data_IF_997830399000
#
_entry.id   IF_997830399000
#
_cell.length_a   1.000
_cell.length_b   1.000
_cell.length_c   1.000
_cell.angle_alpha   90.00
_cell.angle_beta   90.00
_cell.angle_gamma   90.00
#
_symmetry.space_group_name_H-M   'P 1'
#
loop_
_entity.id
_entity.type
_entity.pdbx_description
1 polymer ?
#
# COMPACT_ATOMS: atom_id res chain seq x y z
N UNK A 1 -18.73 19.36 2.00
CA UNK A 1 -17.52 19.92 1.53
C UNK A 1 -16.45 18.95 1.90
N UNK A 2 -15.56 18.16 1.04
CA UNK A 2 -15.11 16.94 1.39
C UNK A 2 -14.07 17.22 2.44
N UNK A 3 -12.92 16.44 2.41
CA UNK A 3 -11.79 16.66 3.80
C UNK A 3 -11.04 17.29 2.72
N UNK A 4 -10.19 18.04 4.05
CA UNK A 4 -9.14 19.08 3.34
C UNK A 4 -7.80 18.39 3.20
N UNK A 5 -7.32 18.31 1.90
CA UNK A 5 -6.04 17.53 1.70
C UNK A 5 -5.23 18.50 0.63
N UNK A 6 -3.80 18.42 0.96
CA UNK A 6 -3.01 18.98 -0.16
C UNK A 6 -2.43 17.93 -0.87
N UNK A 7 -2.67 18.04 -2.17
CA UNK A 7 -2.10 17.12 -3.12
C UNK A 7 -1.36 18.34 -4.59
N UNK A 8 -0.20 17.47 -4.66
CA UNK A 8 0.18 17.58 -5.72
C UNK A 8 0.68 16.19 -6.81
N UNK A 9 0.42 16.58 -8.16
CA UNK A 9 0.54 15.85 -9.06
C UNK A 9 1.84 16.57 -9.98
N UNK A 10 2.87 15.98 -9.92
CA UNK A 10 4.09 16.09 -11.08
C UNK A 10 3.96 15.43 -12.08
N UNK A 11 3.10 14.27 -12.71
CA UNK A 11 3.08 13.79 -14.19
C UNK A 11 1.32 13.79 -14.50
N UNK A 12 1.24 14.04 -15.53
CA UNK A 12 -0.36 13.84 -16.50
C UNK A 12 0.28 12.62 -17.18
N UNK A 13 -0.50 11.12 -16.75
CA UNK A 13 -0.58 10.21 -17.59
C UNK A 13 -1.74 10.66 -18.84
N UNK A 14 -1.29 9.87 -19.86
CA UNK A 14 -2.00 9.63 -21.54
C UNK A 14 -2.69 9.15 -21.22
N UNK A 15 -3.98 9.98 -21.57
CA UNK A 15 -5.63 9.59 -21.57
C UNK A 15 -5.80 7.84 -22.05
N UNK A 16 -5.17 7.57 -22.80
CA UNK A 16 -4.98 6.20 -23.14
C UNK A 16 -3.77 5.03 -22.55
N UNK A 17 -4.03 5.82 -21.34
CA UNK A 17 -2.60 4.71 -20.70
C UNK A 17 -3.36 3.32 -19.93
N UNK A 18 -2.93 2.48 -20.84
CA UNK A 18 -3.27 1.14 -19.65
C UNK A 18 -1.81 0.28 -18.94
N UNK A 19 -2.36 0.34 -18.04
CA UNK A 19 -1.08 -0.12 -17.08
C UNK A 19 -1.42 -0.34 -15.41
N UNK A 20 -0.24 -0.47 -14.58
CA UNK A 20 -0.21 -0.29 -13.06
C UNK A 20 0.15 0.89 -12.98
N UNK A 21 -0.61 1.17 -11.73
CA UNK A 21 -0.48 2.43 -10.79
C UNK A 21 -0.34 2.17 -9.93
N UNK A 22 0.69 2.66 -8.90
CA UNK A 22 0.69 2.27 -7.36
C UNK A 22 0.39 3.38 -6.74
N UNK A 23 -0.56 3.12 -5.68
CA UNK A 23 -0.51 4.45 -4.57
C UNK A 23 -0.06 3.93 -3.08
N UNK A 24 0.71 4.45 -2.82
CA UNK A 24 1.75 4.06 -1.25
C UNK A 24 1.30 4.85 -0.13
N UNK A 25 0.77 4.25 0.45
CA UNK A 25 1.35 5.07 2.18
C UNK A 25 2.77 5.31 2.24
N UNK A 26 2.21 6.42 2.91
CA UNK A 26 4.04 6.52 3.31
C UNK A 26 4.39 6.59 4.83
N UNK A 27 3.59 7.01 6.01
CA UNK A 27 3.91 6.48 7.29
C UNK A 27 3.98 5.14 7.92
N UNK A 28 4.86 4.70 8.33
CA UNK A 28 4.92 3.05 8.72
C UNK A 28 4.62 2.28 7.71
N UNK A 29 4.62 2.36 6.37
CA UNK A 29 4.48 1.62 5.75
C UNK A 29 6.09 1.94 4.48
N UNK A 30 6.65 3.20 4.58
CA UNK A 30 7.89 3.45 3.78
C UNK A 30 8.83 3.90 4.83
N UNK A 31 8.61 5.18 6.05
CA UNK A 31 9.15 5.70 6.78
C UNK A 31 9.01 4.49 8.45
N UNK A 32 9.86 4.23 9.19
CA UNK A 32 9.76 4.19 10.96
C UNK A 32 9.56 5.40 11.46
N UNK A 33 8.04 6.00 11.23
CA UNK A 33 7.31 7.15 11.97
C UNK A 33 6.93 6.43 13.23
N UNK A 34 7.19 7.03 14.26
CA UNK A 34 6.49 6.75 15.61
C UNK A 34 6.47 8.07 15.97
N UNK A 35 4.78 9.04 14.99
CA UNK A 35 4.07 9.71 15.45
C UNK A 35 2.53 9.08 16.10
N UNK A 36 3.09 9.35 17.58
CA UNK A 36 2.25 8.91 18.38
C UNK A 36 1.70 10.22 19.16
N UNK A 37 1.48 11.25 19.00
CA UNK A 37 0.54 12.17 19.82
C UNK A 37 1.32 13.63 18.57
N UNK A 38 -0.21 15.01 18.67
CA UNK A 38 -0.23 16.22 18.43
C UNK A 38 1.25 16.86 19.41
N UNK A 39 1.49 16.29 20.47
CA UNK A 39 2.75 16.73 21.31
C UNK A 39 3.93 16.43 20.09
N UNK A 40 4.30 15.16 19.99
CA UNK A 40 4.99 14.68 19.48
C UNK A 40 5.56 15.45 18.13
N UNK A 41 4.78 15.87 17.79
CA UNK A 41 5.01 16.52 16.35
C UNK A 41 5.20 18.40 16.69
N UNK A 42 4.60 18.59 17.56
CA UNK A 42 5.43 19.80 18.08
C UNK A 42 6.78 20.40 18.55
N UNK A 43 7.30 19.10 18.78
CA UNK A 43 8.30 18.55 19.01
C UNK A 43 9.34 18.61 18.61
N UNK A 44 9.16 18.01 17.17
CA UNK A 44 10.22 17.91 15.83
C UNK A 44 10.92 18.67 15.68
N UNK A 45 11.96 18.77 15.97
CA UNK A 45 13.26 20.14 16.40
C UNK A 45 13.56 19.57 14.40
N UNK A 46 13.46 20.34 13.59
CA UNK A 46 14.15 20.38 12.38
C UNK A 46 14.83 18.96 12.01
N UNK A 47 14.30 17.98 11.96
CA UNK A 47 15.02 16.76 11.57
C UNK A 47 15.52 16.91 9.96
N UNK A 48 16.50 16.82 10.19
CA UNK A 48 17.42 16.62 8.74
C UNK A 48 16.61 14.98 8.41
N UNK A 49 16.13 15.39 6.74
CA UNK A 49 15.38 13.82 6.17
C UNK A 49 16.31 13.07 6.31
N UNK A 50 17.87 13.12 6.43
CA UNK A 50 19.08 11.97 6.99
C UNK A 50 18.31 11.48 8.04
N UNK A 51 17.86 12.12 8.74
CA UNK A 51 17.31 11.39 10.39
C UNK A 51 15.98 10.31 10.64
N UNK A 52 15.45 10.52 9.12
CA UNK A 52 14.45 9.51 9.06
C UNK A 52 15.07 7.94 8.68
N UNK A 53 14.33 7.31 9.74
CA UNK A 53 14.90 5.51 9.14
C UNK A 53 13.92 5.00 8.54
N UNK A 54 14.67 4.69 7.21
CA UNK A 54 13.29 3.84 5.96
C UNK A 54 13.46 2.25 6.63
N UNK A 55 12.05 1.64 6.61
CA UNK A 55 11.71 -0.09 6.65
C UNK A 55 12.79 -0.55 5.50
N UNK A 56 13.33 -1.40 6.03
CA UNK A 56 14.41 -2.36 5.40
C UNK A 56 14.15 -3.11 4.11
N UNK A 57 14.42 -2.28 3.10
CA UNK A 57 14.28 -2.55 1.55
C UNK A 57 13.13 -1.94 0.86
N UNK A 58 12.07 -0.99 1.58
CA UNK A 58 10.89 -0.13 1.08
C UNK A 58 11.84 0.78 0.13
N UNK A 59 12.77 1.37 -0.18
CA UNK A 59 13.32 2.57 -0.64
C UNK A 59 13.78 1.75 -2.02
N UNK A 60 14.14 0.34 -1.82
CA UNK A 60 14.51 -0.21 -3.09
C UNK A 60 13.63 -0.93 -3.85
N UNK A 61 12.72 -1.27 -2.90
CA UNK A 61 10.91 -1.44 -3.70
C UNK A 61 10.72 -0.72 -4.76
N UNK A 62 10.28 0.57 -3.83
CA UNK A 62 9.81 1.30 -4.77
C UNK A 62 10.52 1.83 -5.87
N UNK A 63 11.66 1.72 -6.08
CA UNK A 63 13.01 1.63 -7.28
C UNK A 63 12.35 0.57 -8.03
N UNK A 64 12.23 -0.27 -7.77
CA UNK A 64 12.20 -2.06 -8.15
C UNK A 64 10.59 -1.59 -8.86
N UNK A 65 9.41 -1.12 -7.98
CA UNK A 65 8.05 -0.32 -8.66
C UNK A 65 8.52 0.69 -10.12
N UNK A 66 9.24 1.15 -10.02
CA UNK A 66 9.68 2.55 -10.73
C UNK A 66 10.09 2.12 -12.20
N UNK A 67 10.74 0.50 -12.38
CA UNK A 67 11.50 0.34 -12.86
C UNK A 67 10.19 -0.58 -13.79
N UNK A 68 9.52 -0.91 -13.32
CA UNK A 68 8.62 -2.50 -13.93
C UNK A 68 9.21 -3.22 -14.17
N UNK A 69 8.26 -3.84 -14.97
CA UNK A 69 8.47 -5.91 -15.30
C UNK A 69 9.72 -5.67 -16.53
N UNK A 70 10.80 -6.42 -16.92
CA UNK A 70 11.56 -6.36 -18.01
C UNK A 70 11.10 -6.00 -18.98
N UNK A 71 12.01 -5.86 -20.16
CA UNK A 71 11.54 -5.68 -21.52
C UNK A 71 11.57 -3.54 -22.06
N UNK A 72 10.36 -3.03 -20.98
CA UNK A 72 11.38 -1.41 -21.24
C UNK A 72 11.37 -1.05 -19.66
N UNK A 73 11.83 -0.23 -19.27
CA UNK A 73 11.72 0.73 -18.13
C UNK A 73 10.37 1.24 -18.30
N UNK A 74 9.61 0.95 -17.60
CA UNK A 74 8.22 1.54 -17.46
C UNK A 74 8.07 2.48 -16.04
N UNK A 75 8.94 3.84 -16.25
CA UNK A 75 8.72 4.79 -15.47
C UNK A 75 7.39 4.59 -14.59
N UNK A 76 7.10 3.45 -14.01
CA UNK A 76 5.53 3.33 -13.21
C UNK A 76 5.26 3.98 -12.51
N UNK A 77 4.03 4.40 -12.61
CA UNK A 77 3.23 5.63 -12.02
C UNK A 77 3.34 5.14 -10.47
N UNK A 78 4.01 6.40 -9.91
CA UNK A 78 4.23 5.64 -8.13
C UNK A 78 3.71 7.18 -7.66
N UNK A 79 2.51 7.37 -6.59
CA UNK A 79 1.80 8.27 -6.02
C UNK A 79 2.35 7.89 -4.61
N UNK A 80 1.89 9.13 -3.74
CA UNK A 80 2.16 8.53 -2.13
C UNK A 80 1.23 9.48 -1.26
N UNK A 81 0.51 8.77 -0.31
CA UNK A 81 -0.12 9.64 0.42
C UNK A 81 0.07 9.06 1.76
N UNK A 82 0.27 10.73 2.71
CA UNK A 82 0.29 10.70 3.83
C UNK A 82 -0.62 11.26 4.88
N UNK A 83 -1.03 10.96 6.22
CA UNK A 83 -1.68 11.54 6.96
C UNK A 83 -0.88 12.82 7.26
N UNK A 84 0.64 12.78 7.32
CA UNK A 84 1.24 13.37 8.04
C UNK A 84 0.62 15.16 7.66
N UNK A 85 1.38 15.98 8.05
CA UNK A 85 0.88 18.02 8.02
C UNK A 85 1.68 17.94 6.52
N UNK A 86 1.09 18.64 6.18
CA UNK A 86 1.22 19.10 4.27
C UNK A 86 3.01 19.57 4.89
N UNK A 87 3.29 20.62 5.77
CA UNK A 87 4.21 21.35 6.32
C UNK A 87 5.39 20.23 6.37
N UNK A 88 5.38 18.70 6.67
CA UNK A 88 6.27 17.96 6.08
C UNK A 88 6.57 17.44 4.95
N UNK A 89 5.93 17.81 3.83
CA UNK A 89 6.06 17.67 2.41
C UNK A 89 7.60 17.68 1.95
N UNK A 90 7.95 18.49 2.26
CA UNK A 90 9.34 18.79 1.55
C UNK A 90 9.93 18.09 2.45
N UNK A 91 10.61 17.96 3.55
CA UNK A 91 11.20 17.04 4.32
C UNK A 91 10.59 15.65 4.04
N UNK A 92 9.63 15.19 3.52
CA UNK A 92 9.06 14.25 3.32
C UNK A 92 10.10 13.68 1.62
N UNK A 93 9.60 14.64 1.43
CA UNK A 93 10.12 14.18 -0.85
C UNK A 93 11.53 14.24 -0.76
N UNK A 94 12.19 15.68 0.21
CA UNK A 94 13.80 15.46 0.49
C UNK A 94 14.25 14.21 0.93
N UNK A 95 13.64 13.28 1.93
CA UNK A 95 14.15 11.40 2.11
C UNK A 95 13.93 11.14 1.02
N UNK A 96 12.40 10.80 0.21
CA UNK A 96 12.63 10.37 -0.73
C UNK A 96 13.56 10.50 -1.93
N UNK A 97 14.13 11.26 -2.28
CA UNK A 97 14.81 11.66 -3.20
C UNK A 97 16.24 11.46 -3.10
N UNK A 98 16.46 11.49 -1.60
CA UNK A 98 17.79 10.99 -1.55
C UNK A 98 18.05 9.47 -1.25
N UNK A 99 16.33 8.50 -0.81
CA UNK A 99 16.64 7.31 -1.07
C UNK A 99 16.61 6.98 -2.64
N UNK A 100 16.34 8.19 -3.33
CA UNK A 100 16.35 7.52 -5.19
C UNK A 100 14.77 7.02 -5.21
N UNK A 101 14.36 7.35 -4.60
CA UNK A 101 12.73 7.06 -4.87
C UNK A 101 12.14 8.23 -5.69
N UNK A 102 12.16 8.01 -7.34
CA UNK A 102 11.20 8.73 -8.37
C UNK A 102 9.82 8.61 -8.03
N UNK A 103 9.03 9.52 -7.75
CA UNK A 103 7.51 9.18 -7.45
C UNK A 103 6.51 10.70 -8.28
N UNK A 104 5.41 10.77 -8.74
CA UNK A 104 4.54 11.40 -9.52
C UNK A 104 3.64 12.30 -9.12
N UNK A 105 3.32 11.98 -7.54
CA UNK A 105 2.85 13.13 -6.96
C UNK A 105 2.44 12.60 -5.56
N UNK A 106 2.36 13.28 -4.58
CA UNK A 106 2.16 13.33 -3.19
C UNK A 106 0.72 13.82 -2.69
N UNK A 107 0.35 13.20 -1.56
CA UNK A 107 -1.22 13.69 -0.78
C UNK A 107 -1.21 14.06 0.74
N UNK A 108 -0.68 15.20 1.06
CA UNK A 108 -0.70 15.30 2.22
C UNK A 108 -2.25 15.56 3.08
N UNK A 109 -2.37 15.67 4.37
CA UNK A 109 -3.70 15.94 5.05
C UNK A 109 -3.05 17.38 5.46
N UNK A 110 -4.54 18.02 5.17
CA UNK A 110 -4.39 19.59 5.37
C UNK A 110 -4.92 20.20 6.76
N UNK A 111 -4.23 19.85 7.91
CA UNK A 111 -4.72 20.48 9.63
C UNK A 111 -4.70 21.70 9.39
N UNK A 112 -4.06 22.77 8.65
CA UNK A 112 -4.17 24.33 9.03
C UNK A 112 -6.02 24.41 8.89
N UNK A 113 -6.46 24.02 7.98
CA UNK A 113 -7.70 24.21 7.06
C UNK A 113 -9.02 23.31 8.15
N UNK A 114 -7.99 21.85 8.66
CA UNK A 114 -9.42 21.39 9.78
C UNK A 114 -9.29 22.24 10.78
N UNK A 115 -8.15 22.49 11.61
CA UNK A 115 -8.13 23.55 12.71
C UNK A 115 -8.41 24.71 12.75
N UNK A 116 -8.87 25.64 11.72
CA UNK A 116 -9.89 26.49 10.86
C UNK A 116 -10.67 26.57 11.35
N UNK A 117 -11.32 25.23 11.11
CA UNK A 117 -12.70 25.37 10.98
C UNK A 117 -13.54 24.58 11.83
N UNK A 118 -12.60 24.08 13.38
CA UNK A 118 -12.92 23.78 14.70
C UNK A 118 -13.39 22.40 14.35
N UNK A 119 -13.19 21.21 13.88
CA UNK A 119 -13.52 20.03 13.34
C UNK A 119 -12.59 19.17 13.62
N UNK A 120 -12.11 19.42 14.99
CA UNK A 120 -11.55 18.68 15.80
C UNK A 120 -11.79 17.07 15.97
N UNK A 121 -13.05 16.62 15.34
CA UNK A 121 -13.05 15.54 14.63
C UNK A 121 -11.80 14.96 13.94
N UNK A 122 -12.26 15.28 12.82
CA UNK A 122 -11.49 15.16 10.93
C UNK A 122 -9.94 15.17 11.54
N UNK A 123 -9.20 15.55 13.03
CA UNK A 123 -8.07 15.21 13.34
C UNK A 123 -7.79 13.87 13.73
N UNK A 124 -8.73 12.93 14.23
CA UNK A 124 -8.52 11.88 14.55
C UNK A 124 -9.11 10.80 13.44
N UNK A 125 -9.93 11.16 12.57
CA UNK A 125 -10.45 10.50 11.00
C UNK A 125 -9.29 10.24 10.17
N UNK A 126 -8.98 9.03 9.74
CA UNK A 126 -8.22 8.69 9.36
C UNK A 126 -8.42 7.94 7.95
N UNK A 127 -9.99 7.28 8.05
CA UNK A 127 -10.52 6.69 6.17
C UNK A 127 -11.04 7.66 6.08
N UNK A 128 -11.91 8.87 6.46
CA UNK A 128 -12.45 9.51 5.27
C UNK A 128 -11.46 10.30 5.17
N UNK A 129 -10.46 10.83 5.60
CA UNK A 129 -8.92 11.39 4.68
C UNK A 129 -7.96 10.28 3.89
N UNK A 130 -8.01 9.33 3.59
CA UNK A 130 -7.60 8.18 2.96
C UNK A 130 -8.51 8.02 1.77
N UNK A 131 -9.90 7.68 1.94
CA UNK A 131 -10.96 7.70 0.70
C UNK A 131 -10.54 8.95 -0.38
N UNK A 132 -10.75 10.66 0.81
CA UNK A 132 -10.72 11.32 0.04
C UNK A 132 -9.26 11.28 -1.12
N UNK A 133 -8.25 11.28 -0.68
CA UNK A 133 -7.24 11.42 -1.14
C UNK A 133 -7.36 10.28 -2.21
N UNK A 134 -7.48 9.33 -2.33
CA UNK A 134 -7.60 7.88 -3.11
C UNK A 134 -8.42 8.33 -4.44
N UNK A 135 -9.74 8.60 -3.90
CA UNK A 135 -10.58 9.39 -4.96
C UNK A 135 -10.05 10.51 -5.95
N UNK A 136 -9.82 11.17 -5.31
CA UNK A 136 -9.16 12.32 -5.74
C UNK A 136 -8.00 12.45 -6.66
N UNK A 137 -7.86 11.02 -6.54
CA UNK A 137 -6.29 10.25 -7.29
C UNK A 137 -6.54 10.17 -9.01
N UNK A 138 -7.68 9.20 -8.30
CA UNK A 138 -8.53 8.02 -9.58
C UNK A 138 -9.42 9.27 -10.25
N UNK A 139 -9.81 10.31 -9.78
CA UNK A 139 -10.37 11.08 -10.87
C UNK A 139 -9.71 11.73 -12.07
N UNK A 140 -8.07 11.76 -11.75
CA UNK A 140 -7.19 12.51 -12.60
C UNK A 140 -6.46 11.40 -13.70
N UNK A 141 -6.63 9.64 -12.70
CA UNK A 141 -6.27 8.66 -13.56
C UNK A 141 -7.15 8.12 -15.02
N UNK A 142 -6.42 8.06 -16.02
CA UNK A 142 -7.17 7.15 -16.83
C UNK A 142 -7.97 5.51 -16.35
N UNK A 143 -8.86 5.64 -17.48
CA UNK A 143 -9.77 4.41 -17.35
C UNK A 143 -9.30 3.24 -17.26
N UNK A 144 -7.81 3.19 -18.36
CA UNK A 144 -7.04 2.39 -18.50
C UNK A 144 -6.24 1.86 -17.53
N UNK A 145 -6.49 2.92 -16.96
CA UNK A 145 -5.16 2.76 -15.55
C UNK A 145 -6.25 1.40 -14.47
N UNK A 146 -5.17 0.66 -13.70
CA UNK A 146 -4.81 -0.35 -12.39
C UNK A 146 -4.48 -0.22 -12.01
N UNK A 147 -5.26 0.05 -10.73
CA UNK A 147 -4.12 0.38 -9.09
C UNK A 147 -3.84 -0.89 -8.23
N UNK A 148 -2.47 -0.35 -7.92
CA UNK A 148 -1.65 -1.31 -6.95
C UNK A 148 -1.57 -0.50 -5.37
N UNK A 149 -2.27 -0.70 -4.16
CA UNK A 149 -2.25 0.01 -3.28
C UNK A 149 -1.20 -0.70 -2.03
N UNK A 150 -0.21 -0.16 -1.55
CA UNK A 150 0.56 -0.58 -0.26
C UNK A 150 0.36 0.45 0.44
N UNK A 151 -0.09 -0.38 1.49
CA UNK A 151 0.20 0.00 3.18
C UNK A 151 0.51 -0.96 4.26
N UNK A 152 0.24 -0.15 5.61
CA UNK A 152 0.20 -1.38 6.74
C UNK A 152 -0.79 -1.60 7.42
N UNK A 153 -1.21 -2.46 8.61
CA UNK A 153 -1.97 -3.08 9.60
C UNK A 153 -2.47 -2.37 10.34
N UNK A 154 -1.60 -1.51 10.78
CA UNK A 154 -1.53 -0.62 12.05
C UNK A 154 -2.41 0.96 11.90
N UNK A 155 -2.26 1.19 10.71
CA UNK A 155 -3.47 2.17 9.94
C UNK A 155 -4.85 1.54 9.54
N UNK A 156 -5.53 2.68 8.91
CA UNK A 156 -7.20 1.98 8.74
C UNK A 156 -6.70 1.51 7.18
N UNK A 157 -5.35 0.72 6.99
CA UNK A 157 -5.16 0.74 5.28
C UNK A 157 -5.94 -0.08 5.01
N UNK A 158 -5.96 -1.60 5.60
CA UNK A 158 -6.84 -2.83 5.08
C UNK A 158 -8.17 -2.40 4.88
N UNK A 159 -8.90 -1.94 5.68
CA UNK A 159 -10.54 -1.16 5.73
C UNK A 159 -10.61 -0.57 5.09
N UNK A 160 -9.64 0.50 4.89
CA UNK A 160 -9.66 1.63 3.45
C UNK A 160 -9.44 1.68 2.03
N UNK A 161 -8.56 0.70 1.96
CA UNK A 161 -8.35 -0.06 0.93
C UNK A 161 -9.36 -0.81 -0.16
N UNK A 162 -10.09 -1.42 0.52
CA UNK A 162 -10.86 -2.47 0.56
C UNK A 162 -12.43 -1.87 0.21
N UNK A 163 -12.45 -0.64 1.13
CA UNK A 163 -13.87 0.00 1.04
C UNK A 163 -13.63 0.90 -0.42
N UNK A 164 -12.30 1.06 -0.85
CA UNK A 164 -11.94 1.92 -2.01
C UNK A 164 -12.43 1.18 -3.04
N UNK A 165 -11.71 -0.15 -2.84
CA UNK A 165 -11.28 -1.35 -4.10
C UNK A 165 -13.41 -1.59 -4.43
N UNK A 166 -13.80 -1.66 -3.36
CA UNK A 166 -15.37 -1.86 -3.09
C UNK A 166 -16.35 -0.85 -3.92
N UNK A 167 -15.87 0.06 -3.51
CA UNK A 167 -16.47 1.46 -4.08
C UNK A 167 -16.81 1.84 -5.88
N UNK A 168 -15.31 1.66 -5.77
CA UNK A 168 -14.84 1.61 -7.57
C UNK A 168 -15.96 0.48 -8.26
N UNK A 169 -15.67 -0.95 -7.88
CA UNK A 169 -16.02 -2.03 -8.39
C UNK A 169 -17.53 -2.14 -8.53
N UNK A 170 -18.31 -1.63 -7.72
CA UNK A 170 -20.03 -1.18 -7.73
C UNK A 170 -20.05 -2.23 -6.84
N UNK A 171 -19.30 -2.98 -5.96
CA UNK A 171 -19.91 -4.19 -5.06
C UNK A 171 -20.49 -3.91 -3.73
N UNK A 172 -20.30 -2.03 -3.43
CA UNK A 172 -21.05 -1.68 -2.18
C UNK A 172 -21.73 -0.73 -3.59
N UNK A 173 -23.56 -0.77 -3.22
CA UNK A 173 -24.58 0.05 -4.13
C UNK A 173 -23.73 1.67 -3.32
N UNK A 174 -24.18 2.40 -4.47
CA UNK A 174 -23.97 3.76 -4.58
C UNK A 174 -25.01 4.82 -3.57
N UNK A 175 -26.09 4.15 -2.92
CA UNK A 175 -26.99 4.19 -2.15
C UNK A 175 -26.60 4.36 -0.91
N UNK A 176 -26.03 3.02 -0.84
CA UNK A 176 -25.17 2.36 1.22
C UNK A 176 -24.24 3.28 1.29
N UNK A 177 -23.36 3.45 0.24
CA UNK A 177 -22.02 3.84 0.52
C UNK A 177 -21.82 5.12 1.76
N UNK A 178 -23.05 5.81 1.58
CA UNK A 178 -22.46 7.30 2.80
C UNK A 178 -22.99 6.72 3.97
N UNK A 179 -23.94 5.76 4.10
CA UNK A 179 -24.34 5.28 5.66
C UNK A 179 -23.23 4.13 6.31
N UNK A 180 -22.64 3.60 5.05
CA UNK A 180 -21.15 2.53 5.43
C UNK A 180 -20.37 3.13 6.04
N UNK A 181 -19.95 4.49 4.97
CA UNK A 181 -18.90 5.29 5.70
C UNK A 181 -19.13 5.86 7.23
N UNK A 182 -20.08 6.53 7.42
CA UNK A 182 -20.53 6.71 8.72
C UNK A 182 -20.65 5.22 9.75
N UNK A 183 -20.71 4.71 9.20
CA UNK A 183 -21.10 3.27 10.12
C UNK A 183 -19.47 2.94 10.50
N UNK A 184 -18.36 3.06 9.69
CA UNK A 184 -17.08 3.14 10.02
C UNK A 184 -16.41 3.90 10.14
N UNK A 185 -17.10 4.97 11.30
CA UNK A 185 -16.55 6.26 11.57
C UNK A 185 -16.17 7.63 10.89
N UNK A 186 -16.88 7.32 9.77
CA UNK A 186 -16.44 9.11 8.60
C UNK A 186 -17.23 9.56 8.77
N UNK A 187 -17.18 10.92 8.80
CA UNK A 187 -17.90 12.47 9.66
C UNK A 187 -19.08 12.42 8.32
N UNK A 188 -20.13 12.35 8.32
CA UNK A 188 -21.60 12.33 7.80
C UNK A 188 -21.03 13.63 6.35
N UNK A 189 -20.57 14.59 6.72
CA UNK A 189 -19.99 15.35 6.32
C UNK A 189 -18.87 15.04 4.79
N UNK A 190 -18.32 14.51 5.50
CA UNK A 190 -17.13 13.95 4.33
C UNK A 190 -17.43 12.32 3.41
N UNK A 191 -18.41 11.85 4.23
CA UNK A 191 -19.21 10.62 3.48
C UNK A 191 -19.75 10.73 2.29
N UNK A 192 -20.45 11.81 2.95
CA UNK A 192 -22.00 12.77 1.40
C UNK A 192 -20.45 13.21 0.45
N UNK A 193 -19.31 13.71 0.81
CA UNK A 193 -18.29 14.72 -0.11
C UNK A 193 -18.03 12.97 -0.95
N UNK A 194 -17.24 12.16 0.01
CA UNK A 194 -16.71 10.60 -0.89
C UNK A 194 -18.04 10.47 -1.69
N UNK A 195 -19.24 10.44 -0.76
CA UNK A 195 -20.13 9.38 -2.29
C UNK A 195 -20.73 9.85 -3.73
N UNK A 196 -20.46 11.87 -3.33
CA UNK A 196 -20.57 12.32 -4.59
C UNK A 196 -19.60 12.48 -5.40
N UNK A 197 -18.35 12.35 -5.11
CA UNK A 197 -17.17 12.56 -5.95
C UNK A 197 -17.01 10.87 -6.75
N UNK A 198 -17.54 10.12 -5.81
CA UNK A 198 -17.26 8.50 -6.48
C UNK A 198 -18.68 8.49 -7.37
N UNK A 199 -19.60 9.37 -7.43
CA UNK A 199 -21.21 9.54 -8.44
C UNK A 199 -20.55 10.03 -9.51
N UNK A 200 -19.37 11.11 -9.26
CA UNK A 200 -18.95 11.59 -10.82
C UNK A 200 -17.71 10.69 -11.50
N UNK A 201 -16.90 9.61 -10.92
CA UNK A 201 -16.33 8.88 -11.35
C UNK A 201 -16.67 8.63 -12.95
N UNK A 202 -15.65 8.13 -14.06
CA UNK A 202 -15.71 7.48 -14.90
C UNK A 202 -15.53 5.93 -14.53
N UNK A 203 -16.34 4.77 -14.65
CA UNK A 203 -15.92 3.41 -14.68
C UNK A 203 -14.68 3.09 -14.91
N UNK A 204 -13.32 2.58 -14.28
CA UNK A 204 -12.42 2.02 -14.74
C UNK A 204 -11.72 0.96 -14.22
N UNK A 205 -10.70 0.12 -14.40
CA UNK A 205 -10.15 -1.23 -14.03
C UNK A 205 -10.09 -1.21 -12.47
N UNK A 206 -10.21 0.08 -11.97
CA UNK A 206 -10.15 -0.38 -10.34
C UNK A 206 -8.89 -0.65 -9.67
N UNK A 207 -9.02 -1.29 -8.39
CA UNK A 207 -8.17 -2.02 -7.59
C UNK A 207 -7.95 -3.14 -8.00
N UNK A 208 -6.07 -3.88 -8.36
CA UNK A 208 -5.99 -4.77 -8.57
C UNK A 208 -5.40 -5.78 -7.36
N UNK A 209 -4.86 -5.18 -6.43
CA UNK A 209 -4.18 -5.76 -5.03
C UNK A 209 -4.09 -4.20 -4.33
N UNK A 210 -3.91 -5.33 -2.78
CA UNK A 210 -3.50 -4.37 -1.54
C UNK A 210 -2.35 -4.81 -0.95
N UNK A 211 -0.89 -4.12 -0.98
CA UNK A 211 0.01 -4.88 -0.03
C UNK A 211 -0.09 -4.29 0.97
N UNK A 212 -0.15 -5.37 2.08
CA UNK A 212 -0.32 -4.65 3.85
C UNK A 212 0.89 -5.37 4.19
N UNK A 213 1.58 -4.15 4.51
CA UNK A 213 3.15 -4.58 5.34
C UNK A 213 2.90 -4.80 6.61
N UNK A 214 2.91 -5.92 7.21
CA UNK A 214 2.38 -6.28 8.82
C UNK A 214 3.84 -5.64 9.73
N UNK A 215 3.24 -4.98 10.64
CA UNK A 215 3.87 -4.63 11.81
C UNK A 215 4.33 -5.79 12.61
N UNK A 216 5.68 -6.24 13.47
CA UNK A 216 5.79 -7.17 14.51
C UNK A 216 5.00 -7.83 15.44
N UNK A 217 4.41 -9.14 15.55
CA UNK A 217 3.15 -9.82 15.94
C UNK A 217 1.85 -9.72 15.31
N UNK A 218 1.79 -8.87 14.21
CA UNK A 218 0.13 -9.08 13.60
C UNK A 218 0.41 -10.42 12.78
N UNK A 219 -1.01 -11.20 13.05
CA UNK A 219 -1.23 -12.45 12.31
C UNK A 219 -1.94 -11.97 10.76
N UNK A 220 -1.13 -12.84 10.00
CA UNK A 220 -1.26 -12.45 8.85
C UNK A 220 -3.52 -13.03 8.61
N UNK A 221 -3.54 -14.25 9.06
CA UNK A 221 -5.06 -14.18 8.81
C UNK A 221 -5.90 -13.57 9.32
N UNK A 222 -5.40 -12.65 9.78
CA UNK A 222 -6.89 -11.28 10.54
C UNK A 222 -7.03 -10.71 9.40
N UNK A 223 -6.08 -10.48 8.18
CA UNK A 223 -6.55 -10.21 6.87
C UNK A 223 -7.19 -10.73 5.91
N UNK A 224 -7.51 -12.23 5.80
CA UNK A 224 -8.03 -13.34 4.92
C UNK A 224 -10.16 -12.69 5.33
N UNK A 225 -10.20 -11.94 6.14
CA UNK A 225 -11.81 -11.52 6.31
C UNK A 225 -11.93 -10.17 4.85
N UNK A 226 -10.66 -9.86 4.51
CA UNK A 226 -11.26 -9.24 3.71
C UNK A 226 -10.77 -9.52 2.36
N UNK A 227 -10.07 -10.66 2.55
CA UNK A 227 -10.00 -11.47 1.08
C UNK A 227 -9.02 -11.39 0.09
N UNK A 228 -8.56 -11.98 -0.97
CA UNK A 228 -7.10 -12.21 -1.71
C UNK A 228 -6.83 -10.77 -2.25
N UNK A 229 -7.53 -10.50 -2.80
CA UNK A 229 -7.24 -8.90 -2.94
C UNK A 229 -6.43 -8.43 -2.19
N UNK A 230 -6.44 -8.32 -0.75
CA UNK A 230 -5.80 -8.06 0.02
C UNK A 230 -4.28 -8.66 0.48
N UNK A 231 -3.33 -8.71 0.51
CA UNK A 231 -2.17 -9.08 0.36
C UNK A 231 -1.04 -8.94 1.67
N UNK A 232 -1.33 -9.78 2.62
CA UNK A 232 -0.43 -9.22 3.95
C UNK A 232 0.77 -10.02 3.88
N UNK A 233 1.74 -8.90 4.13
CA UNK A 233 3.39 -8.57 4.09
C UNK A 233 4.04 -7.94 4.86
N UNK A 234 5.09 -9.60 5.55
CA UNK A 234 6.31 -8.70 6.76
C UNK A 234 7.04 -7.72 6.12
N UNK A 235 7.59 -7.91 5.31
CA UNK A 235 8.23 -6.48 4.65
C UNK A 235 8.50 -6.59 3.30
N UNK A 236 9.52 -6.01 2.90
CA UNK A 236 9.35 -5.28 1.44
C UNK A 236 10.10 -6.68 0.42
N UNK A 237 10.82 -7.68 0.86
CA UNK A 237 11.09 -9.01 0.14
C UNK A 237 9.96 -9.85 -0.01
N UNK A 238 8.74 -9.95 0.72
CA UNK A 238 7.65 -10.57 0.74
C UNK A 238 7.13 -9.55 -0.55
N UNK A 239 6.98 -8.25 -0.38
CA UNK A 239 6.44 -7.61 -1.07
C UNK A 239 6.86 -7.38 -3.31
N UNK A 240 8.08 -7.54 -2.79
CA UNK A 240 9.10 -7.83 -3.89
C UNK A 240 8.54 -9.01 -4.76
N UNK A 241 8.22 -10.03 -4.32
CA UNK A 241 8.27 -11.72 -4.31
C UNK A 241 6.61 -11.61 -5.18
N UNK A 242 5.81 -11.03 -4.24
CA UNK A 242 4.45 -10.85 -4.63
C UNK A 242 4.14 -9.83 -6.16
N UNK A 243 4.67 -8.60 -5.99
CA UNK A 243 4.73 -7.99 -7.17
C UNK A 243 5.43 -8.63 -8.44
N UNK A 244 6.57 -9.99 -8.45
CA UNK A 244 6.87 -10.16 -9.57
C UNK A 244 5.93 -11.39 -9.98
N UNK A 245 4.85 -11.99 -9.42
CA UNK A 245 4.25 -12.33 -9.68
C UNK A 245 2.70 -11.68 -10.10
N UNK A 246 2.83 -10.74 -9.86
CA UNK A 246 1.70 -9.73 -10.50
C UNK A 246 1.65 -9.25 -11.91
N UNK A 247 3.41 -9.70 -12.26
CA UNK A 247 4.23 -9.09 -13.55
C UNK A 247 4.38 -7.37 -12.91
N UNK A 248 4.59 -7.32 -11.73
CA UNK A 248 4.46 -5.25 -12.11
C UNK A 248 5.91 -4.87 -11.30
N UNK A 249 7.07 -6.38 -11.61
CA UNK A 249 8.59 -5.77 -11.26
C UNK A 249 8.73 -6.87 -12.19
N UNK A 250 10.80 -6.66 -12.55
CA UNK A 250 11.22 -7.89 -13.03
C UNK A 250 11.75 -8.75 -11.67
N UNK A 251 12.17 -10.30 -12.27
CA UNK A 251 12.43 -10.67 -11.27
C UNK A 251 13.74 -10.50 -10.55
N UNK A 252 14.81 -9.97 -11.22
CA UNK A 252 15.94 -9.63 -10.73
C UNK A 252 15.85 -8.35 -10.13
N UNK A 253 14.60 -7.80 -9.75
CA UNK A 253 14.55 -6.68 -8.59
C UNK A 253 13.95 -7.46 -7.28
N UNK A 254 14.06 -8.45 -7.49
CA UNK A 254 13.74 -9.32 -6.26
C UNK A 254 14.97 -9.42 -5.53
N UNK A 255 16.11 -9.90 -6.33
CA UNK A 255 17.11 -10.08 -5.43
C UNK A 255 18.03 -8.78 -5.54
N UNK A 256 17.96 -7.51 -6.03
CA UNK A 256 18.30 -6.06 -5.67
C UNK A 256 17.96 -5.80 -4.27
N UNK A 257 16.39 -6.08 -3.79
CA UNK A 257 15.80 -5.83 -3.01
C UNK A 257 16.37 -6.53 -1.58
N UNK A 258 16.55 -7.69 -1.72
CA UNK A 258 17.31 -8.88 -1.37
C UNK A 258 18.65 -8.58 -0.37
N UNK A 259 19.31 -8.07 -1.52
CA UNK A 259 21.07 -7.60 -1.24
C UNK A 259 20.54 -6.22 -0.75
N UNK A 260 19.67 -5.60 -0.84
CA UNK A 260 19.73 -3.94 -0.21
C UNK A 260 19.25 -4.13 1.31
N UNK A 261 18.73 -5.30 1.28
CA UNK A 261 18.26 -5.69 3.15
C UNK A 261 19.30 -6.55 3.62
N UNK A 262 20.07 -7.37 2.74
CA UNK A 262 21.72 -8.11 3.18
C UNK A 262 22.39 -6.64 4.18
N UNK A 263 22.73 -5.86 2.79
CA UNK A 263 23.60 -4.65 3.32
C UNK A 263 23.31 -3.96 4.61
N UNK A 264 21.90 -4.11 5.11
CA UNK A 264 21.07 -3.09 5.78
C UNK A 264 21.26 -3.95 7.27
N UNK A 265 21.94 -5.82 7.53
CA UNK A 265 22.40 -6.49 8.40
C UNK A 265 20.89 -7.77 8.63
N UNK A 266 20.04 -7.71 7.34
CA UNK A 266 19.48 -8.69 7.95
C UNK A 266 19.97 -10.25 7.18
N UNK A 267 19.54 -10.99 7.89
CA UNK A 267 20.34 -12.62 7.81
C UNK A 267 19.73 -13.00 6.70
N UNK A 268 19.98 -14.12 5.83
CA UNK A 268 19.91 -14.91 4.75
C UNK A 268 19.06 -15.72 4.97
N UNK A 269 18.44 -16.48 6.84
CA UNK A 269 17.71 -17.33 7.14
C UNK A 269 16.85 -16.42 6.92
N UNK A 270 16.34 -14.94 7.52
CA UNK A 270 15.40 -14.29 7.56
C UNK A 270 14.86 -14.05 6.05
N UNK A 271 15.17 -13.72 5.08
CA UNK A 271 15.06 -13.81 3.82
C UNK A 271 13.99 -15.09 3.08
N UNK A 272 15.33 -16.58 3.54
CA UNK A 272 14.77 -17.58 3.37
C UNK A 272 13.19 -17.90 3.99
N UNK A 273 12.99 -17.33 5.34
CA UNK A 273 12.23 -17.53 5.84
C UNK A 273 10.92 -17.13 5.52
N UNK A 274 11.05 -15.61 5.18
CA UNK A 274 10.07 -15.03 4.30
C UNK A 274 9.42 -15.45 3.30
N UNK A 275 10.78 -16.15 2.26
CA UNK A 275 10.07 -16.97 1.11
C UNK A 275 9.55 -18.03 1.42
N UNK A 276 9.52 -18.86 2.66
CA UNK A 276 9.08 -19.85 3.06
C UNK A 276 7.73 -19.95 3.73
N UNK A 277 7.36 -18.69 3.97
CA UNK A 277 6.13 -18.03 4.55
C UNK A 277 5.02 -18.28 3.49
N UNK A 278 5.64 -17.21 2.24
CA UNK A 278 4.62 -17.22 1.22
C UNK A 278 4.34 -18.77 0.85
N UNK A 279 4.83 -19.67 0.69
CA UNK A 279 4.89 -20.68 0.43
C UNK A 279 3.68 -21.45 1.41
N UNK A 280 3.89 -21.21 2.62
CA UNK A 280 3.12 -22.04 3.63
C UNK A 280 1.48 -21.11 3.41
N UNK A 281 1.46 -19.72 2.32
CA UNK A 281 0.36 -19.48 2.49
C UNK A 281 -0.05 -19.58 1.08
N UNK A 282 0.02 -19.76 0.43
CA UNK A 282 0.07 -20.42 -1.08
C UNK A 282 -0.33 -19.03 -2.08
N UNK A 283 0.98 -18.27 -1.71
CA UNK A 283 0.83 -16.73 -1.94
C UNK A 283 1.85 -17.11 -3.19
N UNK A 284 3.10 -17.81 -3.08
CA UNK A 284 4.14 -18.35 -4.60
C UNK A 284 3.59 -20.27 -4.42
N UNK A 285 3.86 -20.64 -5.41
CA UNK A 285 4.14 -22.06 -5.75
C UNK A 285 5.84 -22.25 -5.29
N UNK A 286 5.44 -23.49 -4.71
CA UNK A 286 6.87 -24.17 -4.54
C UNK A 286 7.90 -24.36 -5.50
N UNK A 287 7.79 -24.60 -6.67
CA UNK A 287 8.43 -24.25 -7.89
C UNK A 287 9.06 -23.03 -7.90
N UNK A 288 8.37 -22.23 -7.87
CA UNK A 288 8.69 -20.64 -8.32
C UNK A 288 10.10 -20.08 -6.75
N UNK A 289 8.88 -21.08 -5.76
CA UNK A 289 9.86 -20.81 -4.84
C UNK A 289 11.31 -21.00 -4.63
N UNK A 290 11.08 -22.50 -5.05
CA UNK A 290 13.19 -23.25 -5.02
C UNK A 290 13.38 -22.62 -5.96
N UNK A 291 13.13 -22.44 -7.12
CA UNK A 291 13.85 -21.58 -8.24
C UNK A 291 14.48 -20.04 -7.64
N UNK A 292 13.86 -19.64 -7.24
CA UNK A 292 14.68 -17.89 -6.20
C UNK A 292 15.22 -18.52 -5.23
N UNK A 293 15.06 -19.09 -4.34
CA UNK A 293 15.55 -19.78 -3.08
C UNK A 293 17.15 -20.61 -3.94
N UNK A 294 16.90 -21.12 -4.46
CA UNK A 294 18.50 -21.11 -5.44
C UNK A 294 19.26 -19.77 -6.16
N UNK A 295 18.57 -18.90 -6.87
CA UNK A 295 19.31 -17.68 -7.52
C UNK A 295 19.77 -16.63 -6.06
N UNK A 296 18.88 -16.44 -4.89
CA UNK A 296 19.37 -15.81 -3.80
C UNK A 296 21.00 -16.56 -3.11
N UNK A 297 20.82 -18.15 -2.92
CA UNK A 297 21.57 -18.67 -2.35
C UNK A 297 22.67 -18.32 -3.16
N UNK A 298 22.59 -18.49 -4.61
CA UNK A 298 24.35 -18.69 -5.88
C UNK A 298 24.45 -17.27 -5.35
N UNK A 299 24.04 -16.06 -4.89
CA UNK A 299 24.42 -14.35 -4.57
C UNK A 299 24.78 -15.05 -3.38
N UNK A 300 24.20 -15.57 -2.15
CA UNK A 300 24.89 -14.96 -0.90
C UNK A 300 23.65 -14.26 -0.41
N UNK A 301 22.47 -14.10 -0.76
CA UNK A 301 20.99 -12.98 -0.25
C UNK A 301 20.42 -14.30 0.15
N UNK A 302 20.34 -15.61 0.18
CA UNK A 302 19.59 -16.07 0.60
C UNK A 302 20.33 -17.71 1.50
N UNK A 303 19.61 -18.85 2.12
CA UNK A 303 19.80 -20.34 2.42
C UNK A 303 19.14 -20.95 1.62
N UNK A 304 19.80 -22.25 1.76
CA UNK A 304 18.91 -23.16 1.24
C UNK A 304 17.06 -23.12 1.49
N UNK A 305 16.27 -23.23 0.63
CA UNK A 305 14.95 -23.61 1.12
C UNK A 305 14.43 -24.84 1.18
N UNK A 306 14.21 -25.37 2.58
CA UNK A 306 13.50 -26.43 2.65
C UNK A 306 12.89 -27.26 1.75
N UNK A 307 12.81 -28.38 1.65
CA UNK A 307 12.05 -29.48 1.00
C UNK A 307 10.43 -29.46 1.57
N UNK A 308 9.53 -29.77 0.95
CA UNK A 308 7.94 -30.63 1.69
C UNK A 308 7.50 -29.60 2.47
N UNK A 309 7.44 -28.23 1.88
CA UNK A 309 6.81 -27.11 2.69
C UNK A 309 5.13 -27.70 2.45
N UNK A 310 5.13 -27.72 3.92
CA UNK A 310 3.80 -27.78 3.87
C UNK A 310 2.32 -26.47 4.04
N UNK A 311 1.74 -26.86 3.04
CA UNK A 311 0.62 -25.17 3.26
C UNK A 311 -0.28 -25.35 3.94
N UNK A 312 -0.95 -23.94 4.76
CA UNK A 312 -1.77 -24.06 5.74
C UNK A 312 -3.25 -24.11 4.82
N UNK A 313 -3.59 -25.39 5.53
CA UNK A 313 -5.27 -25.20 4.96
C UNK A 313 -5.90 -24.15 5.14
N UNK A 314 -5.76 -23.26 5.60
CA UNK A 314 -6.52 -21.91 5.57
C UNK A 314 -6.56 -20.97 4.79
N UNK A 315 -5.16 -21.32 4.40
CA UNK A 315 -4.89 -20.41 3.34
C UNK A 315 -4.96 -21.16 2.24
N UNK A 316 -4.86 -22.24 1.62
CA UNK A 316 -5.58 -23.02 0.94
C UNK A 316 -7.09 -23.09 0.43
N UNK A 317 -7.77 -22.76 1.35
CA UNK A 317 -8.78 -22.35 1.16
C UNK A 317 -9.54 -20.67 0.57
N UNK A 318 -8.60 -20.05 1.39
CA UNK A 318 -9.10 -18.90 1.50
C UNK A 318 -8.32 -18.30 -0.32
N UNK A 319 -7.53 -19.11 -0.66
CA UNK A 319 -6.83 -18.94 -2.09
C UNK A 319 -7.81 -19.30 -2.90
N UNK A 320 -9.08 -20.59 -2.82
CA UNK A 320 -9.68 -20.36 -3.99
C UNK A 320 -10.88 -19.33 -4.16
N UNK A 321 -11.19 -18.38 -2.72
CA UNK A 321 -11.94 -17.50 -2.84
C UNK A 321 -11.54 -16.75 -4.17
N UNK A 322 -12.74 -16.12 -5.41
CA UNK A 322 -12.23 -15.53 -6.84
C UNK A 322 -11.91 -13.97 -6.16
N UNK A 323 -11.55 -13.51 -6.49
CA UNK A 323 -11.14 -11.93 -6.07
C UNK A 323 -12.45 -10.94 -6.80
N UNK A 324 -12.83 -11.18 -7.54
CA UNK A 324 -13.69 -10.60 -7.56
C UNK A 324 -14.95 -10.24 -6.55
N UNK A 325 -15.14 -10.98 -5.88
CA UNK A 325 -16.02 -11.73 -4.57
C UNK A 325 -15.59 -11.11 -3.33
N UNK A 326 -14.50 -10.62 -3.17
CA UNK A 326 -14.27 -11.06 -1.54
C UNK A 326 -13.52 -9.61 -0.81
N UNK A 327 -13.29 -8.69 -1.48
CA UNK A 327 -12.70 -7.79 -1.02
C UNK A 327 -13.82 -6.78 0.10
N UNK A 328 -15.26 -7.41 0.29
CA UNK A 328 -16.24 -6.56 1.35
C UNK A 328 -15.99 -8.38 2.70
N UNK A 329 -15.18 -7.51 3.45
CA UNK A 329 -15.66 -8.22 5.09
C UNK A 329 -17.12 -8.01 5.46
N UNK A 330 -17.99 -9.34 6.14
CA UNK A 330 -18.77 -9.03 6.85
C UNK A 330 -18.82 -7.79 7.91
N UNK A 331 -17.80 -7.32 8.23
CA UNK A 331 -16.96 -6.09 9.21
C UNK A 331 -17.73 -5.00 8.92
N UNK A 332 -18.13 -4.84 7.71
CA UNK A 332 -18.50 -3.30 6.95
C UNK A 332 -19.59 -3.50 7.39
N UNK A 333 -20.44 -4.25 7.44
CA UNK A 333 -21.96 -3.99 7.74
C UNK A 333 -22.49 -4.05 9.19
N UNK A 334 -21.62 -4.28 10.17
CA UNK A 334 -21.88 -4.28 11.52
C UNK A 334 -22.09 -5.99 11.66
N UNK A 335 -21.81 -6.53 11.12
CA UNK A 335 -22.12 -8.34 11.40
C UNK A 335 -20.90 -8.51 11.93
#
# INVERSE_FOLDING_TARGET
>A
MSFPIHRANYRTLDPDFEGPVFVADIDRTYLMTRFSSLRGMARIPFERAEHKQDIEGMARLFREIRNGPAEATRDTPLYFVSASPRQLREVIEGKMRLDGIGFDGTTFKDWGRVVQRLRFARLREQIGFKLTALLSGRAELPVGAHEYLIGDDLEHDPLSYCLYADMLSGRIPAADVERILVLNGVLSGDARAITRTLRGLRPGKGVRAALIRLERHAEPEALLEYGPGLVPCVGAFQMAVVLWRMGCIARAGIGRVASEMRHRGVAAEVITASLRQLVRRAIVDVDDASSLSRELEAKELGAALEDGIAIDPVWAAAATRRIDRVWTPGRYLGE
#
